data_IF_131935689505
#
_entry.id   IF_131935689505
#
_cell.length_a   1.000
_cell.length_b   1.000
_cell.length_c   1.000
_cell.angle_alpha   90.00
_cell.angle_beta   90.00
_cell.angle_gamma   90.00
#
_symmetry.space_group_name_H-M   'P 1'
#
loop_
_entity.id
_entity.type
_entity.pdbx_description
1 polymer ?
#
# COMPACT_ATOMS: atom_id res chain seq x y z
N UNK A 1 -8.73 31.54 7.29
CA UNK A 1 -8.00 30.45 8.27
C UNK A 1 -8.72 29.30 7.02
N UNK A 2 -6.94 28.60 6.92
CA UNK A 2 -7.59 27.14 5.72
C UNK A 2 -6.35 26.38 6.80
N UNK A 3 -6.94 25.37 8.20
CA UNK A 3 -6.16 24.58 8.55
C UNK A 3 -5.84 23.07 7.54
N UNK A 4 -4.76 23.75 7.10
CA UNK A 4 -4.31 22.30 6.04
C UNK A 4 -4.59 20.95 7.18
N UNK A 5 -5.14 20.48 7.33
CA UNK A 5 -4.81 18.66 7.65
C UNK A 5 -3.83 17.94 7.34
N UNK A 6 -2.76 18.42 8.56
CA UNK A 6 -1.92 17.14 8.29
C UNK A 6 -2.20 16.19 7.85
N UNK A 7 -1.98 15.54 6.36
CA UNK A 7 -2.26 14.27 5.84
C UNK A 7 -1.35 13.36 7.15
N UNK A 8 -2.19 12.64 8.22
CA UNK A 8 -1.48 11.66 8.73
C UNK A 8 -1.17 10.79 7.90
N UNK A 9 0.36 11.30 7.44
CA UNK A 9 1.33 10.07 6.93
C UNK A 9 1.21 9.10 7.56
N UNK A 10 0.72 7.66 7.37
CA UNK A 10 1.22 6.50 8.16
C UNK A 10 2.24 6.23 8.17
N UNK A 11 3.02 6.17 9.04
CA UNK A 11 4.52 5.71 8.65
C UNK A 11 4.37 4.19 8.86
N UNK A 12 5.29 3.14 7.59
CA UNK A 12 5.65 1.84 7.85
C UNK A 12 6.87 2.07 7.81
N UNK A 13 7.40 0.81 8.13
CA UNK A 13 9.02 0.62 8.68
C UNK A 13 9.78 0.45 7.12
N UNK A 14 10.11 1.20 6.48
CA UNK A 14 10.65 1.20 5.03
C UNK A 14 11.96 0.13 4.83
N UNK A 15 12.51 -0.07 6.17
CA UNK A 15 13.72 -1.25 6.30
C UNK A 15 13.02 -2.14 6.63
N UNK A 16 12.20 -2.92 6.66
CA UNK A 16 11.58 -4.18 7.38
C UNK A 16 10.66 -4.63 6.18
N UNK A 17 9.75 -3.60 6.02
CA UNK A 17 8.52 -3.44 4.78
C UNK A 17 8.33 -3.02 3.68
N UNK A 18 8.03 -3.82 2.65
CA UNK A 18 8.25 -3.21 1.34
C UNK A 18 6.51 -3.08 0.98
N UNK A 19 6.31 -1.97 0.03
CA UNK A 19 4.93 -2.35 -0.38
C UNK A 19 4.45 -2.97 -1.56
N UNK A 20 3.42 -3.59 -1.24
CA UNK A 20 3.02 -4.32 -2.32
C UNK A 20 1.67 -4.36 -2.78
N UNK A 21 1.51 -5.32 -3.62
CA UNK A 21 -0.15 -5.26 -4.45
C UNK A 21 -0.09 -6.75 -4.64
N UNK A 22 -0.94 -7.34 -3.84
CA UNK A 22 -1.76 -8.95 -3.98
C UNK A 22 -2.60 -8.57 -4.74
N UNK A 23 -2.57 -9.75 -5.54
CA UNK A 23 -3.69 -9.46 -6.99
C UNK A 23 -4.15 -11.56 -6.99
N UNK A 24 -5.44 -11.22 -6.41
CA UNK A 24 -5.95 -13.03 -6.49
C UNK A 24 -5.95 -13.81 -8.06
N UNK A 25 -5.39 -14.66 -8.26
CA UNK A 25 -5.46 -14.47 -9.60
C UNK A 25 -6.72 -15.57 -10.02
N UNK A 26 -7.71 -15.83 -8.74
CA UNK A 26 -8.83 -16.99 -8.69
C UNK A 26 -10.11 -15.41 -8.71
N UNK A 27 -9.58 -14.43 -8.13
CA UNK A 27 -11.11 -13.27 -7.85
C UNK A 27 -10.50 -12.16 -8.72
N UNK A 28 -9.33 -12.01 -8.49
CA UNK A 28 -9.30 -10.58 -9.65
C UNK A 28 -9.07 -9.52 -8.48
N UNK A 29 -9.55 -10.01 -7.02
CA UNK A 29 -9.15 -8.94 -6.56
C UNK A 29 -7.66 -8.51 -5.74
N UNK A 30 -7.28 -6.84 -6.21
CA UNK A 30 -6.09 -6.48 -5.67
C UNK A 30 -6.41 -6.19 -4.16
N UNK A 31 -5.07 -6.49 -3.71
CA UNK A 31 -4.99 -5.56 -2.31
C UNK A 31 -3.70 -5.50 -2.27
N UNK A 32 -3.62 -3.30 -1.36
CA UNK A 32 -2.71 -2.89 -1.19
C UNK A 32 -2.22 -3.43 0.12
N UNK A 33 -1.17 -3.29 0.41
CA UNK A 33 -0.37 -3.56 1.59
C UNK A 33 1.19 -3.76 1.38
N UNK A 34 1.53 -4.18 3.13
CA UNK A 34 3.29 -4.57 3.06
C UNK A 34 3.20 -5.65 2.99
N UNK A 35 4.50 -6.28 2.60
CA UNK A 35 5.25 -7.53 3.09
C UNK A 35 6.68 -7.74 3.61
N UNK A 36 6.44 -7.65 5.20
CA UNK A 36 7.78 -7.68 6.08
C UNK A 36 8.81 -8.78 5.25
N UNK A 37 10.13 -8.43 4.95
CA UNK A 37 10.72 -9.20 3.94
C UNK A 37 11.57 -9.84 4.97
N UNK A 38 11.72 -9.81 6.55
CA UNK A 38 12.03 -10.81 7.19
C UNK A 38 11.24 -11.88 7.70
N UNK A 39 9.83 -11.65 7.56
CA UNK A 39 9.11 -12.87 7.83
C UNK A 39 8.02 -13.28 6.88
N UNK A 40 8.24 -12.63 5.83
CA UNK A 40 7.39 -12.77 4.65
C UNK A 40 5.86 -12.68 5.02
N UNK A 41 5.33 -12.16 5.54
CA UNK A 41 4.31 -11.94 6.36
C UNK A 41 3.82 -10.69 5.38
N UNK A 42 2.57 -10.91 4.92
CA UNK A 42 1.16 -9.89 4.04
C UNK A 42 0.72 -9.42 4.77
N UNK A 43 0.57 -7.90 5.10
CA UNK A 43 -0.21 -7.14 6.00
C UNK A 43 -1.52 -6.54 4.85
N UNK A 44 -2.47 -6.99 4.89
CA UNK A 44 -3.64 -6.38 3.81
C UNK A 44 -4.22 -4.98 4.46
N UNK A 45 -3.75 -3.64 3.87
CA UNK A 45 -3.97 -2.58 4.55
C UNK A 45 -5.59 -1.94 3.93
N UNK A 46 -5.28 -2.25 2.18
CA UNK A 46 -6.90 -1.96 1.58
C UNK A 46 -7.18 -2.28 0.17
N UNK A 47 -8.34 -2.90 -0.26
CA UNK A 47 -8.46 -3.72 -1.14
C UNK A 47 -8.41 -2.77 -2.07
N UNK A 48 -7.64 -2.38 -3.44
CA UNK A 48 -7.71 -1.89 -4.88
C UNK A 48 -9.25 -2.23 -5.71
N UNK A 49 -10.14 -1.58 -5.87
CA UNK A 49 -10.99 -1.59 -6.69
C UNK A 49 -10.87 -0.82 -7.50
N UNK A 50 -10.20 0.40 -7.71
CA UNK A 50 -9.76 1.29 -8.78
C UNK A 50 -8.72 1.90 -8.45
N UNK A 51 -8.44 2.78 -9.61
CA UNK A 51 -6.78 3.62 -9.42
C UNK A 51 -7.11 4.52 -8.52
N UNK A 52 -8.48 4.87 -7.81
CA UNK A 52 -7.76 5.66 -6.47
C UNK A 52 -7.93 5.36 -4.91
N UNK A 53 -8.20 4.12 -5.49
CA UNK A 53 -7.83 3.09 -4.22
C UNK A 53 -5.95 3.32 -3.61
N UNK A 54 -5.59 3.03 -5.06
CA UNK A 54 -4.06 2.97 -4.97
C UNK A 54 -3.21 4.32 -4.73
N UNK A 55 -4.03 5.29 -5.14
CA UNK A 55 -3.44 6.51 -5.13
C UNK A 55 -3.70 7.11 -4.06
N UNK A 56 -4.88 6.93 -3.15
CA UNK A 56 -4.95 6.82 -1.71
C UNK A 56 -3.84 6.33 -0.65
N UNK A 57 -4.03 4.92 -1.14
CA UNK A 57 -2.94 4.36 -0.10
C UNK A 57 -1.25 5.13 -0.85
N UNK A 58 -0.83 5.21 -1.77
CA UNK A 58 0.48 6.06 -2.13
C UNK A 58 -0.02 7.27 -1.48
N UNK A 59 -0.68 8.35 -1.39
CA UNK A 59 -0.64 9.24 -0.57
C UNK A 59 -0.53 8.99 0.78
N UNK A 60 -0.99 8.12 1.39
CA UNK A 60 -1.38 7.78 2.87
C UNK A 60 0.17 7.61 3.07
N UNK A 61 0.75 6.59 2.48
CA UNK A 61 2.13 6.08 3.26
C UNK A 61 3.37 7.06 2.33
N UNK A 62 3.23 7.92 1.67
CA UNK A 62 4.05 8.43 0.78
C UNK A 62 5.02 7.72 -0.28
N UNK A 63 4.58 6.49 -0.64
CA UNK A 63 4.85 5.68 -1.62
C UNK A 63 4.87 6.15 -3.31
N UNK A 64 5.65 5.74 -4.02
CA UNK A 64 5.84 6.12 -5.57
C UNK A 64 5.23 4.94 -5.84
N UNK A 65 4.86 5.11 -7.01
CA UNK A 65 4.28 3.77 -8.17
C UNK A 65 5.36 2.56 -8.68
N UNK A 66 6.62 3.11 -8.34
CA UNK A 66 8.10 2.56 -8.77
C UNK A 66 8.62 1.88 -7.47
N UNK A 67 8.18 1.89 -6.34
CA UNK A 67 8.52 1.04 -5.09
C UNK A 67 7.77 0.32 -4.92
N UNK A 68 6.28 0.21 -5.20
CA UNK A 68 5.35 -0.79 -5.01
C UNK A 68 5.29 -2.25 -6.24
N UNK A 69 5.88 -3.47 -5.55
CA UNK A 69 5.30 -4.68 -5.94
C UNK A 69 4.36 -5.69 -6.53
N UNK A 70 3.90 -5.73 -7.47
CA UNK A 70 2.75 -6.93 -7.74
C UNK A 70 3.13 -7.94 -7.76
N UNK A 71 2.55 -8.69 -7.06
CA UNK A 71 2.68 -10.20 -6.18
C UNK A 71 0.82 -10.76 -6.78
N UNK A 72 1.11 -12.56 -7.87
CA UNK A 72 0.51 -12.65 -8.20
C UNK A 72 -0.10 -14.12 -7.25
#
# INVERSE_FOLDING_TARGET
MFFKKKEKRLSFDRNRQIPVIRSSICTGEKTAGFKDQETGKFQDICCIRSDKDLEEFMKTYGISREEIRTEY
#
